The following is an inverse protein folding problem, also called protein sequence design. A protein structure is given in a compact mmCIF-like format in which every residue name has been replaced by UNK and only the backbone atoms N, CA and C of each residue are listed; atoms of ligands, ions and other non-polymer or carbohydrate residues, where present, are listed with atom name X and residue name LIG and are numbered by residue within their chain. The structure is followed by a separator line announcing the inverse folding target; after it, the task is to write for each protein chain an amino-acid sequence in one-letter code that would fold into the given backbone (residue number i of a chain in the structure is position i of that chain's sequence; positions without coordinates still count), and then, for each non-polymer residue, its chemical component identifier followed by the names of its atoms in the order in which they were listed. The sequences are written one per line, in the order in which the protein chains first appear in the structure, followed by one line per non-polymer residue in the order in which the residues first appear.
data_IF_721601702498
#
_entry.id   IF_721601702498
#
_cell.length_a   1.000
_cell.length_b   1.000
_cell.length_c   1.000
_cell.angle_alpha   90.00
_cell.angle_beta   90.00
_cell.angle_gamma   90.00
#
_symmetry.space_group_name_H-M   'P 1'
#
loop_
_entity.id
_entity.type
_entity.pdbx_description
1 polymer ?
#
# COMPACT_ATOMS: atom_id res chain seq x y z
N UNK A 1 11.88 -18.14 -17.25
CA UNK A 1 12.53 -17.09 -16.75
C UNK A 1 11.57 -15.96 -17.64
N UNK A 2 10.77 -14.99 -16.85
CA UNK A 2 9.82 -13.95 -17.47
C UNK A 2 11.30 -12.99 -17.75
N UNK A 3 11.79 -12.80 -19.08
CA UNK A 3 12.31 -11.57 -19.73
C UNK A 3 12.00 -10.49 -19.64
N UNK A 4 10.64 -10.19 -19.69
CA UNK A 4 9.97 -8.65 -19.64
C UNK A 4 10.18 -8.35 -18.73
N UNK A 5 9.92 -8.67 -17.16
CA UNK A 5 10.06 -8.91 -15.79
C UNK A 5 11.44 -8.68 -15.50
N UNK A 6 12.54 -9.40 -15.82
CA UNK A 6 13.98 -8.90 -15.30
C UNK A 6 14.40 -7.68 -16.16
N UNK A 7 14.17 -7.38 -17.38
CA UNK A 7 14.82 -6.09 -17.62
C UNK A 7 13.17 -5.39 -16.94
N UNK A 8 12.55 -5.14 -17.00
CA UNK A 8 11.62 -4.49 -15.71
C UNK A 8 12.45 -4.14 -14.94
N UNK A 9 12.65 -4.84 -13.87
CA UNK A 9 13.61 -4.57 -12.68
C UNK A 9 14.62 -4.59 -12.05
N UNK A 10 15.02 -4.55 -13.34
CA UNK A 10 16.96 -3.40 -13.96
C UNK A 10 16.63 -2.24 -13.91
N UNK A 11 15.77 -2.08 -14.83
CA UNK A 11 15.51 -0.96 -15.72
C UNK A 11 14.89 0.05 -14.32
N UNK A 12 14.38 -0.74 -13.09
CA UNK A 12 13.52 0.03 -11.90
C UNK A 12 15.09 0.17 -10.90
N UNK A 13 15.44 -0.84 -10.88
CA UNK A 13 17.02 -0.67 -9.69
C UNK A 13 18.01 0.51 -10.43
N UNK A 14 18.39 0.59 -12.13
CA UNK A 14 19.22 1.44 -11.93
C UNK A 14 18.98 2.34 -11.49
N UNK A 15 17.33 3.21 -11.72
CA UNK A 15 16.87 4.51 -11.94
C UNK A 15 16.76 4.93 -10.28
N UNK A 16 16.81 4.24 -9.50
CA UNK A 16 16.62 3.69 -7.91
C UNK A 16 17.77 4.34 -7.35
N UNK A 17 18.83 3.81 -7.84
CA UNK A 17 20.63 3.91 -7.52
C UNK A 17 20.56 5.44 -8.06
N UNK A 18 20.51 5.84 -9.47
CA UNK A 18 20.77 7.07 -9.47
C UNK A 18 19.71 8.23 -8.31
N UNK A 19 18.42 8.09 -8.38
CA UNK A 19 18.34 9.10 -7.51
C UNK A 19 18.65 8.87 -5.82
N UNK A 20 18.76 7.85 -5.53
CA UNK A 20 19.21 7.90 -3.98
C UNK A 20 20.62 8.40 -4.10
N UNK A 21 21.60 7.76 -5.32
CA UNK A 21 22.98 8.84 -5.51
C UNK A 21 22.96 10.33 -5.19
N UNK A 22 21.99 10.96 -6.12
CA UNK A 22 21.79 12.37 -6.19
C UNK A 22 21.08 12.69 -4.99
N UNK A 23 20.38 12.15 -3.87
CA UNK A 23 19.72 12.41 -3.00
C UNK A 23 21.07 12.73 -1.68
N UNK A 24 21.78 11.07 -1.55
CA UNK A 24 22.42 11.07 -0.87
C UNK A 24 23.84 12.49 -0.85
N UNK A 25 24.18 12.82 -2.21
CA UNK A 25 24.89 14.10 -2.59
C UNK A 25 24.35 15.33 -2.14
N UNK A 26 22.96 15.43 -2.16
CA UNK A 26 22.62 16.59 -1.72
C UNK A 26 22.64 17.23 0.10
N UNK A 27 23.04 16.12 0.67
CA UNK A 27 23.07 16.17 1.88
C UNK A 27 24.57 17.10 2.23
N UNK A 28 23.91 18.20 3.16
CA UNK A 28 24.91 18.74 3.79
C UNK A 28 26.70 17.95 4.89
N UNK A 29 25.65 16.84 5.25
CA UNK A 29 26.49 15.98 6.10
C UNK A 29 26.74 14.26 5.24
N UNK A 30 27.85 13.90 5.60
CA UNK A 30 28.12 12.71 5.10
C UNK A 30 27.26 11.57 5.07
N UNK A 31 26.78 10.80 4.23
CA UNK A 31 25.69 10.26 4.51
C UNK A 31 25.91 8.96 5.96
N UNK A 32 26.63 8.50 5.34
CA UNK A 32 27.32 7.38 6.64
C UNK A 32 27.13 7.64 8.13
N UNK A 33 27.18 9.11 8.11
CA UNK A 33 26.96 9.59 9.62
C UNK A 33 25.51 9.65 10.03
N UNK A 34 24.82 10.20 9.04
CA UNK A 34 23.19 10.34 8.84
C UNK A 34 22.59 8.45 9.12
N UNK A 35 23.36 7.70 8.14
CA UNK A 35 22.92 6.30 8.63
C UNK A 35 23.10 5.37 9.84
N UNK A 36 24.31 5.73 10.30
CA UNK A 36 24.93 5.18 11.82
C UNK A 36 24.02 6.17 12.74
N UNK A 37 23.69 7.12 12.90
CA UNK A 37 22.51 7.85 13.52
C UNK A 37 21.37 7.30 13.40
N UNK A 38 20.61 7.11 12.51
CA UNK A 38 19.30 6.53 12.32
C UNK A 38 19.52 4.90 12.63
N UNK A 39 20.56 4.42 12.75
CA UNK A 39 20.80 2.70 13.16
C UNK A 39 20.99 3.15 14.61
N UNK A 40 21.84 4.07 14.96
CA UNK A 40 21.13 3.79 16.44
C UNK A 40 20.54 4.34 16.80
N UNK A 41 19.42 4.88 16.36
CA UNK A 41 18.27 5.51 17.07
C UNK A 41 16.84 4.77 17.03
N UNK A 42 17.36 3.49 15.78
CA UNK A 42 16.81 2.42 15.88
C UNK A 42 16.61 1.38 16.63
N UNK A 43 17.80 1.07 16.91
CA UNK A 43 17.97 0.26 18.01
C UNK A 43 17.84 0.50 19.11
N UNK A 44 17.88 1.72 19.59
CA UNK A 44 17.34 2.37 21.01
C UNK A 44 15.93 2.10 20.79
N UNK A 45 15.51 2.65 20.09
CA UNK A 45 13.45 2.29 19.93
C UNK A 45 13.53 0.76 20.56
N UNK A 46 13.99 -0.28 19.66
CA UNK A 46 13.41 -1.56 19.34
C UNK A 46 14.14 -2.25 20.87
N UNK A 47 15.18 -1.27 21.43
CA UNK A 47 15.63 -1.74 22.86
C UNK A 47 14.65 -1.18 24.37
N UNK A 48 13.53 -0.48 23.33
CA UNK A 48 12.34 0.31 25.17
C UNK A 48 11.27 0.34 23.77
N UNK A 49 11.00 -0.93 23.82
CA UNK A 49 10.30 -1.16 22.71
C UNK A 49 8.95 -1.16 23.28
N UNK A 50 8.84 -1.65 24.68
CA UNK A 50 7.50 -1.39 25.83
C UNK A 50 7.32 0.27 26.14
N UNK A 51 8.44 0.59 26.51
CA UNK A 51 8.53 2.06 26.93
C UNK A 51 8.05 3.15 25.53
N UNK A 52 8.20 2.86 24.68
CA UNK A 52 7.81 3.70 23.11
C UNK A 52 6.29 3.11 23.19
N UNK A 53 5.99 1.85 22.73
CA UNK A 53 4.63 1.61 22.39
C UNK A 53 3.36 1.99 23.41
N UNK A 54 3.95 1.91 25.23
CA UNK A 54 3.13 2.71 26.13
C UNK A 54 3.14 4.12 25.71
N UNK A 55 3.84 4.85 25.55
CA UNK A 55 4.14 6.23 25.02
C UNK A 55 3.23 6.57 23.84
N UNK A 56 3.57 5.63 23.02
CA UNK A 56 2.78 5.76 21.68
C UNK A 56 0.62 6.06 21.97
N UNK A 57 0.71 4.38 22.46
CA UNK A 57 -0.75 4.08 22.64
C UNK A 57 -1.48 5.02 23.54
N UNK A 58 -0.86 5.33 24.45
CA UNK A 58 -1.18 6.33 25.83
C UNK A 58 -1.97 8.02 25.15
N UNK A 59 -0.68 8.20 23.88
CA UNK A 59 -0.83 9.59 23.31
C UNK A 59 -1.93 9.19 22.15
N UNK A 60 -1.95 8.35 22.03
CA UNK A 60 -3.12 8.03 20.49
C UNK A 60 -4.42 8.17 21.13
N UNK A 61 -4.76 7.01 22.37
CA UNK A 61 -6.10 7.49 23.43
C UNK A 61 -6.14 8.99 23.67
N UNK A 62 -5.29 9.53 24.39
CA UNK A 62 -5.34 11.14 24.39
C UNK A 62 -5.88 12.05 23.19
N UNK A 63 -5.79 11.64 22.05
CA UNK A 63 -5.78 12.03 21.03
C UNK A 63 -7.75 11.25 20.34
N UNK A 64 -7.99 11.20 20.99
CA UNK A 64 -9.56 10.27 20.76
C UNK A 64 -9.47 8.84 20.07
N UNK A 65 -7.98 8.46 20.02
CA UNK A 65 -7.92 7.08 19.09
C UNK A 65 -9.03 5.82 19.98
N UNK A 66 -9.17 5.08 19.76
CA UNK A 66 -8.86 3.34 19.93
C UNK A 66 -8.61 2.35 19.44
N UNK A 67 -7.22 2.53 20.79
CA UNK A 67 -6.02 1.48 20.16
C UNK A 67 -6.50 -0.52 20.84
N UNK A 68 -6.52 -1.09 19.42
CA UNK A 68 -6.86 -2.26 19.58
C UNK A 68 -5.33 -3.23 19.20
N UNK A 69 -5.12 -4.23 20.68
CA UNK A 69 -4.21 -5.42 20.52
C UNK A 69 -4.34 -6.29 19.95
N UNK A 70 -3.39 -6.93 19.23
CA UNK A 70 -3.49 -8.04 18.17
C UNK A 70 -2.14 -9.09 18.31
N UNK A 71 -2.16 -9.86 19.00
CA UNK A 71 -1.03 -11.32 18.90
C UNK A 71 -0.75 -12.19 17.82
N UNK A 72 -1.98 -11.74 16.90
CA UNK A 72 -1.64 -12.55 15.79
C UNK A 72 -2.36 -11.88 14.77
N UNK A 73 -2.28 -12.13 13.10
CA UNK A 73 -3.06 -11.90 12.16
C UNK A 73 -4.18 -12.35 12.28
N UNK A 74 -4.73 -13.20 12.80
CA UNK A 74 -6.19 -14.34 12.62
C UNK A 74 -7.00 -12.79 14.01
N UNK A 75 -6.26 -12.69 15.24
CA UNK A 75 -6.83 -11.69 15.76
C UNK A 75 -7.19 -10.38 14.94
N UNK A 76 -6.02 -9.76 14.51
CA UNK A 76 -6.30 -8.41 13.77
C UNK A 76 -7.34 -8.47 12.55
N UNK A 77 -7.38 -9.48 11.67
CA UNK A 77 -8.52 -9.78 11.35
C UNK A 77 -9.93 -9.25 11.34
N UNK A 78 -9.62 -9.98 12.21
CA UNK A 78 -10.98 -10.47 13.18
C UNK A 78 -11.64 -8.95 13.91
N UNK A 79 -10.83 -8.42 14.58
CA UNK A 79 -10.90 -7.08 15.28
C UNK A 79 -11.42 -5.93 13.86
N UNK A 80 -10.88 -6.09 12.65
CA UNK A 80 -11.06 -5.39 11.59
C UNK A 80 -12.56 -5.43 11.33
N UNK A 81 -12.86 -7.20 10.55
CA UNK A 81 -13.83 -7.29 10.47
C UNK A 81 -15.45 -6.96 11.26
N UNK A 82 -14.96 -6.77 12.96
CA UNK A 82 -15.98 -6.33 13.52
C UNK A 82 -16.37 -4.81 13.77
N UNK A 83 -15.38 -4.19 13.66
CA UNK A 83 -15.53 -2.63 13.35
C UNK A 83 -16.01 -2.51 11.96
N UNK A 84 -15.94 -3.10 11.15
CA UNK A 84 -16.82 -3.08 9.64
C UNK A 84 -17.77 -3.16 9.59
N UNK A 85 -18.68 -4.51 10.42
CA UNK A 85 -20.14 -4.51 10.74
C UNK A 85 -20.74 -3.80 11.55
N UNK A 86 -19.76 -3.18 12.52
CA UNK A 86 -20.24 -2.35 13.59
C UNK A 86 -20.84 -1.12 12.75
N UNK A 87 -19.62 -0.60 12.17
CA UNK A 87 -20.48 0.11 11.10
C UNK A 87 -21.33 -0.17 9.97
N UNK A 88 -21.63 -0.88 9.35
CA UNK A 88 -22.75 -1.78 8.63
C UNK A 88 -21.87 -1.10 7.43
N UNK A 89 -20.46 -1.26 7.25
CA UNK A 89 -19.53 -0.49 6.33
C UNK A 89 -19.92 -1.50 5.06
N UNK A 90 -20.24 -1.01 3.82
CA UNK A 90 -20.35 -1.57 2.25
C UNK A 90 -19.33 -1.71 1.69
N UNK A 91 -18.47 -0.40 1.82
CA UNK A 91 -17.35 -0.12 0.95
C UNK A 91 -16.00 0.41 1.88
N UNK A 92 -14.87 -0.18 1.64
CA UNK A 92 -13.35 -0.22 2.31
C UNK A 92 -12.61 0.44 1.17
N UNK A 93 -12.61 1.99 1.49
CA UNK A 93 -10.76 2.02 0.95
C UNK A 93 -10.25 2.20 1.30
N UNK A 94 -9.10 1.63 0.18
CA UNK A 94 -7.89 0.53 1.68
C UNK A 94 -6.54 1.57 0.30
N UNK A 95 -5.27 1.66 1.56
CA UNK A 95 -3.82 2.40 1.10
C UNK A 95 -3.27 0.60 0.51
N UNK A 96 -2.23 1.11 0.03
CA UNK A 96 -1.36 -0.16 -0.33
C UNK A 96 -0.45 -0.22 1.68
N UNK A 97 -0.93 -1.42 1.60
CA UNK A 97 0.38 -1.36 2.84
C UNK A 97 0.43 -3.53 2.81
N UNK A 98 1.77 -3.43 3.24
CA UNK A 98 2.25 -4.70 3.28
C UNK A 98 1.64 -5.67 4.33
N UNK A 99 1.50 -4.84 5.79
CA UNK A 99 0.69 -5.82 6.79
C UNK A 99 -0.41 -6.65 5.98
N UNK A 100 -1.17 -5.98 5.84
CA UNK A 100 -2.95 -6.56 5.20
C UNK A 100 -2.79 -7.60 3.81
N UNK A 101 -1.03 -7.78 3.39
CA UNK A 101 -1.24 -8.35 2.53
C UNK A 101 -0.84 -9.99 3.30
N UNK A 102 0.12 -9.64 4.34
CA UNK A 102 0.89 -10.78 4.92
C UNK A 102 -0.20 -11.50 5.69
N UNK A 103 -1.35 -10.86 6.27
CA UNK A 103 -2.48 -11.18 7.12
C UNK A 103 -4.05 -11.56 6.49
N UNK A 104 -3.44 -11.42 5.03
CA UNK A 104 -4.30 -11.77 4.11
C UNK A 104 -6.27 -10.68 4.67
N UNK A 105 -5.85 -9.81 4.74
CA UNK A 105 -6.99 -9.14 4.99
C UNK A 105 -7.81 -8.72 4.09
N UNK A 106 -7.74 -8.46 2.56
CA UNK A 106 -8.29 -8.70 1.68
C UNK A 106 -9.83 -9.63 1.45
N UNK A 107 -8.76 -10.58 1.32
CA UNK A 107 -9.55 -11.93 1.08
C UNK A 107 -10.48 -11.75 2.06
N UNK A 108 -10.30 -11.58 3.38
CA UNK A 108 -11.13 -12.28 4.69
C UNK A 108 -12.58 -10.94 4.98
N UNK A 109 -11.63 -9.72 4.14
CA UNK A 109 -13.02 -9.00 4.01
C UNK A 109 -13.56 -8.96 3.09
N UNK A 110 -13.69 -9.58 1.78
CA UNK A 110 -14.07 -9.63 0.42
C UNK A 110 -15.19 -10.76 0.65
N UNK A 111 -14.57 -11.97 1.47
CA UNK A 111 -15.09 -13.19 2.06
C UNK A 111 -16.61 -12.82 2.59
N UNK A 112 -16.35 -11.71 4.03
CA UNK A 112 -17.10 -10.97 4.52
C UNK A 112 -18.32 -10.72 3.98
N UNK A 113 -18.36 -9.74 2.37
CA UNK A 113 -19.23 -9.59 1.49
C UNK A 113 -19.25 -7.41 1.73
N UNK A 114 -17.52 -7.66 2.43
CA UNK A 114 -17.38 -5.96 2.49
C UNK A 114 -16.56 -5.90 0.26
N UNK A 115 -17.09 -4.71 0.22
CA UNK A 115 -16.19 -4.06 -1.06
C UNK A 115 -14.88 -3.69 -0.69
N UNK A 116 -13.84 -4.01 -0.69
CA UNK A 116 -12.25 -3.57 -0.68
C UNK A 116 -11.95 -3.14 -1.84
N UNK A 117 -11.51 -1.48 -2.05
CA UNK A 117 -11.30 -0.86 -2.94
C UNK A 117 -9.55 -0.54 -2.77
N UNK A 118 -8.44 -1.13 -3.61
CA UNK A 118 -7.14 -0.59 -3.32
C UNK A 118 -7.07 0.87 -3.84
N UNK A 119 -6.51 1.85 -2.98
CA UNK A 119 -5.96 2.70 -3.37
C UNK A 119 -4.92 3.59 -4.26
N UNK A 120 -3.72 2.80 -3.99
CA UNK A 120 -2.37 2.83 -4.73
C UNK A 120 -2.62 2.52 -6.20
N UNK A 121 -2.24 2.88 -7.37
CA UNK A 121 -2.49 2.86 -8.65
C UNK A 121 -2.17 1.34 -9.18
N UNK A 122 -0.91 0.81 -8.68
CA UNK A 122 -0.29 0.03 -8.82
C UNK A 122 -1.21 -1.12 -8.49
N UNK A 123 -1.33 -1.24 -7.17
CA UNK A 123 -2.65 -2.41 -6.20
C UNK A 123 -3.90 -2.68 -6.90
N UNK A 124 -4.32 -1.34 -7.37
CA UNK A 124 -5.58 -1.31 -8.04
C UNK A 124 -5.66 -2.59 -9.31
N UNK A 125 -4.24 -1.88 -10.21
CA UNK A 125 -4.15 -2.61 -11.48
C UNK A 125 -4.41 -3.66 -10.84
N UNK A 126 -3.37 -4.58 -10.19
CA UNK A 126 -3.63 -5.83 -9.78
C UNK A 126 -4.44 -6.14 -9.44
N UNK A 127 -5.33 -5.60 -8.49
CA UNK A 127 -6.90 -5.87 -7.82
C UNK A 127 -7.99 -6.55 -9.33
N UNK A 128 -7.88 -5.36 -9.89
CA UNK A 128 -8.99 -5.00 -11.24
C UNK A 128 -8.25 -6.66 -12.11
N UNK A 129 -7.27 -7.40 -12.04
CA UNK A 129 -6.81 -8.40 -12.72
C UNK A 129 -6.99 -9.29 -12.19
N UNK A 130 -7.42 -9.52 -10.81
CA UNK A 130 -7.30 -10.50 -9.68
C UNK A 130 -5.82 -11.26 -9.81
N UNK A 131 -4.96 -10.99 -9.90
CA UNK A 131 -3.42 -11.34 -9.69
C UNK A 131 -2.54 -11.07 -8.54
N UNK A 132 -1.40 -11.65 -8.07
CA UNK A 132 -0.79 -11.08 -7.32
C UNK A 132 0.25 -10.12 -7.38
N UNK A 133 0.80 -9.35 -6.46
CA UNK A 133 1.95 -8.29 -7.05
C UNK A 133 3.48 -9.11 -7.23
N UNK A 134 4.23 -8.42 -8.01
CA UNK A 134 5.11 -8.76 -8.90
C UNK A 134 6.30 -8.24 -7.91
N UNK A 135 6.25 -7.40 -6.79
CA UNK A 135 7.64 -6.76 -6.55
C UNK A 135 6.50 -5.52 -5.16
N UNK A 136 7.28 -5.22 -4.33
CA UNK A 136 6.76 -4.94 -2.92
C UNK A 136 6.61 -3.92 -3.18
N UNK A 137 7.38 -2.87 -3.85
CA UNK A 137 7.37 -1.26 -4.11
C UNK A 137 6.46 -0.96 -5.47
N UNK A 138 6.72 -1.92 -6.51
CA UNK A 138 6.33 -1.23 -7.34
C UNK A 138 5.25 -2.64 -7.86
N UNK A 139 4.05 -3.40 -7.64
CA UNK A 139 3.36 -4.01 -7.66
C UNK A 139 2.71 -4.71 -9.43
N UNK A 140 2.40 -3.64 -9.88
CA UNK A 140 2.28 -3.55 -11.32
C UNK A 140 4.04 -3.85 -12.17
N UNK A 141 5.00 -4.00 -11.89
CA UNK A 141 6.07 -3.66 -12.32
C UNK A 141 5.75 -5.05 -14.11
N UNK A 142 5.65 -5.76 -13.74
CA UNK A 142 5.77 -6.71 -14.71
C UNK A 142 4.97 -6.36 -15.83
N UNK A 143 3.83 -5.33 -15.30
CA UNK A 143 3.19 -5.08 -16.79
C UNK A 143 3.31 -4.31 -17.53
N UNK A 144 3.07 -4.09 -18.78
CA UNK A 144 3.28 -3.01 -20.12
C UNK A 144 2.22 -2.18 -20.14
N UNK A 145 1.89 -1.02 -20.58
CA UNK A 145 0.91 -0.39 -21.01
C UNK A 145 -0.13 -0.67 -21.81
N UNK A 146 0.26 -1.04 -22.58
CA UNK A 146 -0.34 -1.95 -23.44
C UNK A 146 -1.18 -2.88 -22.77
N UNK A 147 -1.18 -4.11 -21.90
CA UNK A 147 -1.31 -5.01 -20.88
C UNK A 147 -2.79 -3.80 -19.88
N UNK A 148 -1.43 -2.86 -19.47
CA UNK A 148 -3.24 -1.76 -18.72
C UNK A 148 -3.81 -1.47 -19.51
N UNK A 149 -3.85 -1.02 -20.75
CA UNK A 149 -4.60 -0.45 -21.64
C UNK A 149 -6.06 -0.93 -21.97
N UNK A 150 -5.49 -2.40 -21.98
CA UNK A 150 -6.73 -3.88 -22.07
C UNK A 150 -7.40 -3.92 -20.92
N UNK A 151 -6.67 -3.68 -19.78
CA UNK A 151 -7.51 -4.20 -18.51
C UNK A 151 -8.46 -3.07 -18.07
N UNK A 152 -7.93 -1.74 -18.33
CA UNK A 152 -9.20 -0.59 -18.24
C UNK A 152 -9.97 -0.32 -19.34
N UNK A 153 -10.13 -0.62 -20.42
CA UNK A 153 -11.13 -0.84 -21.10
C UNK A 153 -12.20 -2.05 -20.79
N UNK A 154 -11.63 -3.48 -20.65
CA UNK A 154 -12.52 -4.54 -20.04
C UNK A 154 -12.77 -4.03 -18.59
N UNK A 155 -12.50 -3.54 -17.58
CA UNK A 155 -12.56 -3.35 -16.50
C UNK A 155 -13.14 -2.20 -15.84
N UNK A 156 -13.07 -0.61 -16.62
CA UNK A 156 -12.88 0.68 -16.52
C UNK A 156 -14.23 1.00 -17.46
N UNK A 157 -14.42 0.17 -18.68
CA UNK A 157 -15.22 0.70 -19.48
C UNK A 157 -14.74 1.77 -20.76
N UNK A 158 -13.19 2.16 -20.68
CA UNK A 158 -12.87 3.38 -21.59
C UNK A 158 -12.37 2.83 -22.73
N UNK A 159 -12.36 3.61 -23.79
CA UNK A 159 -11.35 3.32 -25.23
C UNK A 159 -10.19 2.87 -25.09
N UNK A 160 -9.79 1.79 -25.24
CA UNK A 160 -8.34 1.42 -25.52
C UNK A 160 -7.25 2.38 -26.01
N UNK A 161 -6.40 2.37 -24.78
CA UNK A 161 -5.32 3.53 -25.10
C UNK A 161 -4.15 3.37 -24.44
N UNK A 162 -2.65 3.21 -24.98
CA UNK A 162 -1.77 3.45 -24.18
C UNK A 162 -1.27 4.56 -23.45
N UNK A 163 -1.60 5.23 -23.80
CA UNK A 163 -1.52 7.09 -23.25
C UNK A 163 -1.01 7.41 -21.50
N UNK A 164 -0.12 7.22 -20.98
CA UNK A 164 -0.47 6.89 -19.45
C UNK A 164 -1.19 7.93 -19.08
N UNK A 165 -1.33 9.82 -19.33
CA UNK A 165 -1.94 10.33 -18.95
C UNK A 165 -3.55 10.19 -18.47
N UNK A 166 -3.95 9.56 -19.60
CA UNK A 166 -5.79 9.50 -20.29
C UNK A 166 -5.86 7.91 -19.41
N UNK A 167 -5.07 6.91 -19.07
CA UNK A 167 -5.31 5.90 -18.27
C UNK A 167 -5.01 6.35 -17.02
N UNK A 168 -4.21 7.20 -16.44
CA UNK A 168 -3.67 7.59 -14.59
C UNK A 168 -5.39 8.60 -14.47
N UNK A 169 -5.96 9.03 -15.38
CA UNK A 169 -7.21 10.27 -15.56
C UNK A 169 -8.15 9.27 -15.30
N UNK A 170 -8.67 8.15 -16.02
CA UNK A 170 -9.63 7.45 -16.22
C UNK A 170 -9.46 6.83 -14.47
N UNK A 171 -8.36 6.14 -13.75
CA UNK A 171 -8.46 6.01 -12.51
C UNK A 171 -8.77 6.38 -11.58
N UNK A 172 -7.96 7.62 -11.94
CA UNK A 172 -7.92 8.59 -10.84
C UNK A 172 -9.74 8.92 -10.23
N UNK A 173 -10.43 9.46 -11.69
CA UNK A 173 -12.33 9.32 -11.75
C UNK A 173 -12.68 8.35 -10.91
N UNK A 174 -12.65 6.91 -10.81
CA UNK A 174 -13.10 5.96 -10.46
C UNK A 174 -12.49 5.61 -8.95
N UNK A 175 -11.18 5.89 -8.35
CA UNK A 175 -10.81 6.13 -7.21
C UNK A 175 -11.74 7.51 -6.33
N UNK A 176 -11.20 8.43 -7.32
CA UNK A 176 -12.18 9.95 -6.33
C UNK A 176 -13.51 9.38 -5.95
N UNK A 177 -14.64 8.50 -6.63
CA UNK A 177 -15.95 8.34 -6.13
C UNK A 177 -15.90 7.24 -4.87
N UNK A 178 -14.80 6.53 -4.96
CA UNK A 178 -14.05 5.12 -3.93
C UNK A 178 -14.04 6.57 -2.76
N UNK A 179 -13.52 7.28 -2.76
CA UNK A 179 -12.67 8.11 -1.56
C UNK A 179 -13.83 8.71 -1.26
N UNK A 180 -15.19 9.19 -1.96
CA UNK A 180 -16.31 10.05 -1.59
C UNK A 180 -17.16 9.21 -0.97
N UNK A 181 -17.74 7.99 -1.66
CA UNK A 181 -18.58 6.86 -1.05
C UNK A 181 -18.12 5.92 0.47
N UNK A 182 -17.06 6.27 0.29
CA UNK A 182 -16.27 4.66 1.24
C UNK A 182 -17.00 4.91 2.54
N UNK A 183 -17.28 3.88 3.26
CA UNK A 183 -17.47 4.12 4.57
C UNK A 183 -16.60 3.95 5.58
N UNK A 184 -15.47 3.23 5.40
CA UNK A 184 -14.03 2.99 6.09
C UNK A 184 -12.73 3.36 5.57
N UNK A 185 -12.07 4.26 5.43
CA UNK A 185 -10.75 4.49 5.15
C UNK A 185 -9.72 3.42 6.07
N UNK A 186 -9.29 2.93 5.28
CA UNK A 186 -7.83 1.69 6.03
C UNK A 186 -6.34 2.32 5.32
N UNK A 187 -5.54 2.35 6.02
CA UNK A 187 -4.45 2.64 5.55
C UNK A 187 -3.60 1.80 7.24
N UNK A 188 -2.37 1.67 6.39
CA UNK A 188 -0.99 0.92 7.07
C UNK A 188 0.52 1.38 6.55
N UNK A 189 1.62 1.72 7.30
CA UNK A 189 2.70 1.49 7.36
C UNK A 189 3.13 0.04 6.52
#
# INVERSE_FOLDING_TARGET
MNENLQIALDANAERRITAREQALNSLSEPWQILRQRAHNVRLQTINNLDEYLDQFTNQAKNNGMIVHWAADAGQAVQTILDIAREKRAKLIAKSKTMVSEEIGLNNSLEAAGFQVVETDLGEYIIQLRGESPSHIITPAVHLRREEVGVTFQEKLGIPFTTDIHTMTAAARERLRRTFIEADIGLSGV
#
